data_IF_220345497884
#
_entry.id   IF_220345497884
#
_cell.length_a   1.000
_cell.length_b   1.000
_cell.length_c   1.000
_cell.angle_alpha   90.00
_cell.angle_beta   90.00
_cell.angle_gamma   90.00
#
_symmetry.space_group_name_H-M   'P 1'
#
loop_
_entity.id
_entity.type
_entity.pdbx_description
1 polymer ?
#
# COMPACT_ATOMS: atom_id res chain seq x y z
N UNK A 1 -0.38 -5.17 -13.08
CA UNK A 1 1.18 -4.89 -12.37
C UNK A 1 2.15 -6.16 -11.51
N UNK A 2 3.47 -5.90 -12.02
CA UNK A 2 3.78 -7.13 -11.11
C UNK A 2 5.21 -6.41 -10.79
N UNK A 3 5.67 -6.85 -9.68
CA UNK A 3 6.43 -6.60 -7.98
C UNK A 3 6.57 -8.11 -7.68
N UNK A 4 8.22 -8.41 -7.85
CA UNK A 4 8.36 -9.60 -7.19
C UNK A 4 9.40 -9.23 -5.73
N UNK A 5 9.34 -9.94 -4.76
CA UNK A 5 9.77 -9.55 -3.17
C UNK A 5 10.06 -10.92 -3.45
N UNK A 6 11.55 -11.49 -1.58
CA UNK A 6 11.84 -12.05 -1.20
C UNK A 6 10.35 -12.93 -0.41
N UNK A 7 9.42 -12.60 -0.16
CA UNK A 7 8.07 -12.84 0.43
C UNK A 7 7.24 -13.20 -0.22
N UNK A 8 6.81 -12.71 -1.66
CA UNK A 8 5.86 -12.86 -2.63
C UNK A 8 6.32 -12.30 -3.89
N UNK A 9 5.03 -12.27 -4.41
CA UNK A 9 4.44 -11.41 -6.04
C UNK A 9 3.40 -11.12 -5.87
N UNK A 10 3.30 -9.49 -6.15
CA UNK A 10 2.29 -9.02 -6.50
C UNK A 10 1.94 -8.92 -7.78
N UNK A 11 1.15 -9.95 -8.32
CA UNK A 11 0.62 -9.94 -10.15
C UNK A 11 -0.54 -9.88 -10.57
N UNK A 12 -0.91 -8.50 -11.31
CA UNK A 12 -2.34 -8.76 -11.90
C UNK A 12 -2.69 -7.22 -10.36
N UNK A 13 -3.55 -8.24 -9.84
CA UNK A 13 -4.79 -7.92 -8.14
C UNK A 13 -4.75 -9.06 -7.29
N UNK A 14 -3.89 -9.65 -7.65
CA UNK A 14 -3.40 -10.79 -6.45
C UNK A 14 -2.21 -10.92 -5.80
N UNK A 15 -1.97 -10.96 -4.82
CA UNK A 15 -0.72 -10.80 -3.59
C UNK A 15 -0.89 -12.51 -3.71
N UNK A 16 0.74 -12.84 -4.16
CA UNK A 16 1.29 -14.47 -3.62
C UNK A 16 2.35 -14.53 -2.85
N UNK A 17 1.77 -15.21 -1.20
CA UNK A 17 2.68 -15.23 -0.66
C UNK A 17 3.54 -16.52 -0.24
N UNK A 18 5.10 -16.76 -0.64
CA UNK A 18 5.79 -17.54 -0.87
C UNK A 18 5.69 -18.77 0.76
N UNK A 19 5.71 -17.99 1.63
CA UNK A 19 5.47 -18.83 3.31
C UNK A 19 3.95 -19.59 3.37
N UNK A 20 2.55 -19.25 2.40
CA UNK A 20 2.02 -19.73 2.68
C UNK A 20 1.06 -20.90 1.47
N UNK A 21 2.74 -21.79 0.87
CA UNK A 21 1.79 -22.73 0.01
C UNK A 21 1.61 -21.80 -1.20
N UNK A 22 2.21 -20.27 -1.43
CA UNK A 22 1.57 -19.81 -2.99
C UNK A 22 0.56 -19.54 -2.65
N UNK A 23 -0.50 -19.44 -1.02
CA UNK A 23 -2.15 -18.96 -1.56
C UNK A 23 -2.01 -17.93 -1.91
N UNK A 24 -2.95 -17.00 -3.21
CA UNK A 24 -3.34 -16.42 -3.90
C UNK A 24 -4.32 -15.46 -2.99
N UNK A 25 -4.04 -14.20 -2.83
CA UNK A 25 -5.09 -13.37 -1.71
C UNK A 25 -5.28 -12.21 -3.09
N UNK A 26 -6.62 -11.57 -3.16
CA UNK A 26 -7.38 -10.66 -3.76
C UNK A 26 -6.51 -9.44 -2.85
N UNK A 27 -6.07 -8.58 -3.72
CA UNK A 27 -5.25 -7.15 -3.17
C UNK A 27 -6.62 -6.15 -2.64
N UNK A 28 -8.05 -6.78 -3.37
CA UNK A 28 -9.08 -6.30 -3.60
C UNK A 28 -9.59 -6.38 -1.94
N UNK A 29 -9.88 -7.56 -1.27
CA UNK A 29 -10.27 -8.36 -0.21
C UNK A 29 -9.02 -7.66 1.20
N UNK A 30 -7.89 -7.21 0.80
CA UNK A 30 -6.87 -6.78 1.56
C UNK A 30 -7.77 -5.56 2.41
N UNK A 31 -8.29 -5.36 4.05
CA UNK A 31 -8.98 -4.43 4.88
C UNK A 31 -7.61 -3.49 4.97
N UNK A 32 -6.78 -3.91 5.77
CA UNK A 32 -5.29 -3.36 6.64
C UNK A 32 -4.30 -4.26 6.77
N UNK A 33 -2.76 -3.64 6.63
CA UNK A 33 -1.52 -4.19 6.55
C UNK A 33 -0.63 -3.39 7.78
N UNK A 34 -0.41 -3.96 8.76
CA UNK A 34 0.37 -3.33 9.86
C UNK A 34 2.06 -4.37 9.70
N UNK A 35 2.92 -3.17 10.31
CA UNK A 35 4.07 -4.36 10.81
C UNK A 35 4.52 -3.72 12.32
N UNK A 36 4.11 -4.66 12.82
CA UNK A 36 4.82 -4.80 14.55
C UNK A 36 6.00 -4.58 15.04
N UNK A 37 6.35 -4.16 15.75
CA UNK A 37 8.02 -4.82 16.33
C UNK A 37 6.89 -5.75 18.07
N UNK A 38 7.81 -7.01 17.66
CA UNK A 38 7.42 -7.84 18.54
C UNK A 38 8.21 -8.06 19.97
N UNK A 39 7.11 -7.71 20.78
CA UNK A 39 7.73 -7.30 22.18
C UNK A 39 8.03 -8.84 22.62
N UNK A 40 9.08 -9.14 23.05
CA UNK A 40 10.08 -9.87 23.81
C UNK A 40 9.89 -10.46 25.20
N UNK A 41 8.44 -10.93 25.00
CA UNK A 41 8.32 -11.31 26.48
C UNK A 41 9.01 -11.92 27.55
N UNK A 42 9.97 -12.58 27.10
CA UNK A 42 11.21 -12.97 28.10
C UNK A 42 12.70 -12.11 29.02
N UNK A 43 12.44 -11.82 30.22
CA UNK A 43 13.39 -11.07 30.69
C UNK A 43 14.32 -11.73 30.92
N UNK A 44 15.01 -12.83 30.41
CA UNK A 44 16.25 -13.07 30.71
C UNK A 44 17.28 -12.88 30.13
N UNK A 45 18.33 -11.50 31.08
CA UNK A 45 19.05 -10.74 30.79
C UNK A 45 20.51 -11.42 29.99
N UNK A 46 20.21 -12.36 29.62
CA UNK A 46 21.64 -12.94 29.01
C UNK A 46 21.75 -12.65 27.29
N UNK A 47 20.61 -12.14 26.76
CA UNK A 47 21.07 -12.10 25.44
C UNK A 47 20.91 -10.23 24.80
N UNK A 48 22.28 -10.04 24.59
CA UNK A 48 22.91 -9.22 24.38
C UNK A 48 22.87 -8.65 22.39
N UNK A 49 22.37 -10.31 22.36
CA UNK A 49 22.05 -10.43 20.71
C UNK A 49 20.48 -10.68 20.43
N UNK A 50 19.60 -10.27 21.15
CA UNK A 50 18.39 -10.77 21.00
C UNK A 50 17.88 -9.72 19.12
N UNK A 51 18.04 -11.12 18.36
CA UNK A 51 17.14 -10.08 17.39
C UNK A 51 16.13 -9.31 17.33
N UNK A 52 16.20 -8.65 16.70
CA UNK A 52 14.83 -7.89 16.90
C UNK A 52 13.98 -8.21 16.07
N UNK A 53 12.95 -9.00 16.15
CA UNK A 53 11.95 -9.47 15.33
C UNK A 53 10.43 -8.49 15.26
N UNK A 54 9.75 -8.58 14.12
CA UNK A 54 8.53 -8.19 13.54
C UNK A 54 7.64 -8.85 13.18
N UNK A 55 6.38 -9.13 13.25
CA UNK A 55 5.20 -9.14 12.61
C UNK A 55 4.50 -7.87 11.47
N UNK A 56 4.74 -8.88 10.24
CA UNK A 56 4.28 -8.70 9.48
C UNK A 56 2.99 -9.15 9.37
N UNK A 57 1.92 -8.43 9.19
CA UNK A 57 0.27 -8.66 9.94
C UNK A 57 -0.60 -7.94 8.57
N UNK A 58 -1.07 -8.96 7.70
CA UNK A 58 -2.08 -8.52 6.65
C UNK A 58 -3.69 -8.88 7.54
N UNK A 59 -4.56 -8.21 7.22
CA UNK A 59 -5.94 -7.97 7.85
C UNK A 59 -7.20 -8.00 6.44
N UNK A 60 -7.82 -9.53 6.44
CA UNK A 60 -8.66 -9.45 4.95
C UNK A 60 -9.90 -8.46 5.30
N UNK A 61 -10.56 -8.39 4.65
CA UNK A 61 -12.24 -7.90 5.22
C UNK A 61 -13.32 -8.79 5.71
N UNK A 62 -12.75 -10.33 5.87
CA UNK A 62 -13.08 -11.04 6.68
C UNK A 62 -12.60 -11.27 7.72
N UNK A 63 -12.18 -10.51 8.22
CA UNK A 63 -11.41 -10.12 9.47
C UNK A 63 -9.84 -11.45 9.89
N UNK A 64 -9.61 -12.26 8.82
CA UNK A 64 -8.96 -13.71 9.05
C UNK A 64 -7.63 -12.74 8.68
N UNK A 65 -6.61 -13.37 9.77
CA UNK A 65 -5.19 -12.57 9.57
C UNK A 65 -4.18 -13.45 9.17
N UNK A 66 -3.47 -12.74 7.96
CA UNK A 66 -2.69 -13.67 7.78
C UNK A 66 -1.24 -12.97 8.51
N UNK A 67 -0.52 -13.65 9.33
CA UNK A 67 1.12 -13.03 9.83
C UNK A 67 1.80 -13.87 9.29
N UNK A 68 3.39 -12.85 9.33
CA UNK A 68 4.53 -13.52 9.10
C UNK A 68 5.61 -13.12 10.15
N UNK A 69 6.90 -13.11 10.40
CA UNK A 69 7.85 -12.87 11.43
C UNK A 69 9.20 -12.65 10.45
N UNK A 70 9.46 -11.40 10.97
CA UNK A 70 10.93 -11.46 9.72
C UNK A 70 11.99 -10.74 10.95
N UNK A 71 13.17 -10.64 10.56
CA UNK A 71 13.97 -10.01 11.33
C UNK A 71 14.36 -8.62 11.11
N UNK A 72 14.57 -7.38 12.15
CA UNK A 72 15.03 -5.71 11.43
C UNK A 72 15.39 -5.75 10.52
N UNK A 73 17.05 -6.34 9.97
CA UNK A 73 17.45 -6.35 8.57
C UNK A 73 16.63 -6.53 7.70
N UNK A 74 15.45 -6.81 7.59
CA UNK A 74 14.48 -6.99 6.66
C UNK A 74 13.35 -6.12 6.41
N UNK A 75 13.59 -4.84 7.09
CA UNK A 75 12.61 -3.84 7.59
C UNK A 75 12.29 -3.11 6.24
N UNK A 76 13.32 -2.28 5.91
CA UNK A 76 13.42 -1.73 4.70
C UNK A 76 12.78 -2.11 3.58
N UNK A 77 12.82 -4.02 3.26
CA UNK A 77 11.74 -4.65 1.85
C UNK A 77 10.55 -4.99 2.48
N UNK A 78 10.41 -4.76 3.22
CA UNK A 78 8.97 -5.04 4.14
C UNK A 78 7.92 -4.01 3.66
N UNK A 79 8.56 -2.38 4.06
CA UNK A 79 8.02 -1.41 3.96
C UNK A 79 7.95 -1.32 2.70
N UNK A 80 8.87 -1.67 1.99
CA UNK A 80 8.84 -1.45 0.23
C UNK A 80 7.65 -2.05 -0.21
N UNK A 81 7.46 -3.20 -0.19
CA UNK A 81 6.52 -4.54 -0.51
C UNK A 81 4.61 -4.42 0.22
N UNK A 82 5.10 -3.70 1.99
CA UNK A 82 3.51 -3.02 2.14
C UNK A 82 3.15 -1.81 1.17
N UNK A 83 4.02 -0.91 1.06
CA UNK A 83 3.44 0.16 -0.28
C UNK A 83 3.35 -0.61 -1.20
N UNK A 84 3.86 -0.84 -1.98
CA UNK A 84 3.36 -1.91 -3.45
C UNK A 84 1.92 -2.49 -3.25
N UNK A 85 1.78 -3.17 -2.11
CA UNK A 85 0.63 -3.61 -2.47
C UNK A 85 -0.57 -2.17 -2.06
N UNK A 86 -0.02 -1.42 -1.42
CA UNK A 86 -1.51 -0.24 -1.04
C UNK A 86 -1.55 -0.03 -2.38
N UNK A 87 -0.22 0.38 -3.41
CA UNK A 87 -0.66 1.47 -4.20
C UNK A 87 -1.18 0.30 -5.30
N UNK A 88 -0.88 -1.26 -5.71
CA UNK A 88 -1.46 -1.62 -6.50
C UNK A 88 -3.25 -1.43 -6.09
N UNK A 89 -3.66 -1.75 -4.59
CA UNK A 89 -4.89 -1.75 -3.96
C UNK A 89 -5.65 -0.07 -4.66
N UNK A 90 -4.52 1.19 -4.37
CA UNK A 90 -5.12 2.36 -4.75
C UNK A 90 -5.77 2.11 -6.34
N UNK A 91 -4.50 1.62 -6.94
CA UNK A 91 -4.90 1.85 -8.64
C UNK A 91 -6.40 1.05 -9.15
N UNK A 92 -6.05 -0.15 -8.08
CA UNK A 92 -7.50 -0.67 -8.30
C UNK A 92 -9.02 -0.22 -8.31
N UNK A 93 -8.73 1.05 -7.03
CA UNK A 93 -10.27 1.76 -6.97
C UNK A 93 -10.32 2.84 -7.67
N UNK A 94 -9.20 3.26 -8.35
CA UNK A 94 -9.54 4.72 -9.34
C UNK A 94 -9.94 4.04 -10.96
N UNK A 95 -9.48 2.49 -10.87
CA UNK A 95 -10.20 2.11 -12.31
C UNK A 95 -11.75 1.90 -12.33
N UNK A 96 -12.45 1.75 -11.00
CA UNK A 96 -13.67 0.91 -10.91
C UNK A 96 -14.12 2.14 -11.64
N UNK A 97 -13.44 3.90 -10.51
CA UNK A 97 -13.92 5.17 -10.46
C UNK A 97 -14.21 6.02 -12.08
N UNK A 98 -13.46 5.26 -12.72
CA UNK A 98 -13.38 5.45 -14.51
C UNK A 98 -13.89 5.22 -15.39
N UNK A 99 -14.51 3.93 -14.87
CA UNK A 99 -15.50 3.27 -15.47
C UNK A 99 -16.84 3.45 -14.76
N UNK A 100 -17.40 4.58 -14.67
CA UNK A 100 -18.53 5.55 -14.50
C UNK A 100 -18.59 6.65 -15.13
N UNK A 101 -17.23 7.08 -15.72
CA UNK A 101 -17.63 8.20 -16.57
C UNK A 101 -17.38 8.04 -18.16
N UNK A 102 -18.86 7.53 -18.36
CA UNK A 102 -19.50 7.45 -19.92
C UNK A 102 -20.90 8.02 -19.47
N UNK A 103 -20.44 9.56 -18.91
CA UNK A 103 -21.49 10.20 -19.09
C UNK A 103 -21.23 11.39 -20.40
N UNK A 104 -21.57 11.32 -21.19
CA UNK A 104 -22.27 12.51 -22.16
C UNK A 104 -21.66 13.55 -21.78
N UNK A 105 -20.89 14.23 -22.73
CA UNK A 105 -21.01 15.95 -23.46
C UNK A 105 -21.24 16.86 -22.23
N UNK A 106 -20.34 17.41 -21.66
CA UNK A 106 -19.86 18.71 -20.87
C UNK A 106 -18.69 19.86 -21.99
N UNK A 107 -19.31 20.53 -22.77
CA UNK A 107 -18.21 21.26 -23.47
C UNK A 107 -17.98 22.16 -22.02
N UNK A 108 -16.65 21.72 -21.77
CA UNK A 108 -16.19 22.66 -21.00
C UNK A 108 -15.00 23.81 -22.14
N UNK A 109 -15.78 24.85 -21.83
CA UNK A 109 -15.44 25.78 -22.62
C UNK A 109 -14.71 26.72 -21.63
N UNK A 110 -13.58 26.86 -21.65
CA UNK A 110 -12.15 28.00 -20.49
C UNK A 110 -12.41 29.15 -21.34
N UNK A 111 -13.13 30.14 -20.39
CA UNK A 111 -13.49 31.54 -20.37
C UNK A 111 -11.53 31.81 -19.79
N UNK A 112 -11.15 32.24 -20.34
CA UNK A 112 -9.73 32.71 -19.77
C UNK A 112 -9.59 33.93 -19.15
N UNK A 113 -10.31 34.13 -18.03
CA UNK A 113 -10.21 35.36 -16.99
C UNK A 113 -8.40 35.75 -17.04
N UNK A 114 -8.08 36.65 -17.76
CA UNK A 114 -7.02 37.30 -17.68
C UNK A 114 -6.48 38.12 -16.46
N UNK A 115 -5.56 37.72 -15.62
CA UNK A 115 -5.26 38.76 -14.19
C UNK A 115 -4.65 39.48 -14.21
N UNK A 116 -5.26 40.80 -13.56
CA UNK A 116 -4.09 42.07 -13.97
C UNK A 116 -3.72 42.53 -15.19
N UNK A 117 -3.90 44.02 -15.13
CA UNK A 117 -3.17 45.19 -15.41
C UNK A 117 -4.05 46.34 -14.87
N UNK A 118 -3.54 46.07 -13.73
CA UNK A 118 -3.21 47.77 -12.82
C UNK A 118 -2.56 48.38 -13.03
N UNK A 119 -2.16 49.31 -14.04
CA UNK A 119 -1.49 50.45 -14.66
C UNK A 119 -1.95 52.28 -14.23
N UNK A 120 -1.46 53.06 -13.27
CA UNK A 120 -1.07 54.10 -13.19
C UNK A 120 -1.78 55.10 -14.04
N UNK A 121 -2.44 56.26 -13.59
CA UNK A 121 -2.03 57.78 -12.97
C UNK A 121 -2.12 58.53 -14.58
N UNK A 122 -3.09 59.39 -14.54
CA UNK A 122 -2.95 60.50 -15.04
C UNK A 122 -3.64 60.84 -16.14
N UNK A 123 -4.94 62.01 -16.07
CA UNK A 123 -4.72 63.19 -15.54
C UNK A 123 -5.20 63.98 -14.25
#
# INVERSE_FOLDING_TARGET
>A
MFFKSNYGIIKDNYLILYNLNNEMIAISAISEIKICARKNTNWNLVNYFKKKLYDFIIIMDSQEKITFTFSKKHLPKIIAFKTQIWHTKFCLKDSTLKKSEDISDANFTFEKTNPLTNKNLSA
#
